data_IF_935181373239
#
_entry.id   IF_935181373239
#
_cell.length_a   1.000
_cell.length_b   1.000
_cell.length_c   1.000
_cell.angle_alpha   90.00
_cell.angle_beta   90.00
_cell.angle_gamma   90.00
#
_symmetry.space_group_name_H-M   'P 1'
#
loop_
_entity.id
_entity.type
_entity.pdbx_description
1 polymer ?
#
# COMPACT_ATOMS: atom_id res chain seq x y z
N UNK A 1 33.25 -37.52 -1.97
CA UNK A 1 33.92 -37.02 -2.13
C UNK A 1 34.38 -35.72 -2.47
N UNK A 2 33.72 -34.60 -1.44
CA UNK A 2 33.46 -33.07 -1.59
C UNK A 2 34.65 -32.47 -1.45
N UNK A 3 35.14 -31.64 -2.85
CA UNK A 3 36.78 -31.19 -2.97
C UNK A 3 36.96 -29.90 -1.63
N UNK A 4 37.66 -29.81 -0.92
CA UNK A 4 37.80 -28.90 0.72
C UNK A 4 37.87 -27.53 -0.19
N UNK A 5 37.87 -27.03 -1.59
CA UNK A 5 37.69 -25.64 -1.99
C UNK A 5 36.30 -25.36 -2.13
N UNK A 6 35.09 -26.32 -1.95
CA UNK A 6 33.88 -26.08 -2.03
C UNK A 6 33.85 -25.70 -0.10
N UNK A 7 34.20 -26.05 0.60
CA UNK A 7 33.65 -25.71 2.10
C UNK A 7 34.04 -24.80 2.44
N UNK A 8 34.68 -23.47 1.89
CA UNK A 8 35.10 -21.99 2.67
C UNK A 8 33.91 -21.29 1.52
N UNK A 9 33.33 -21.79 0.58
CA UNK A 9 32.68 -20.69 -0.29
C UNK A 9 31.07 -20.51 0.39
N UNK A 10 30.63 -21.85 0.90
CA UNK A 10 28.95 -22.25 1.69
C UNK A 10 29.27 -20.81 2.73
N UNK A 11 29.49 -20.13 3.57
CA UNK A 11 29.67 -19.09 4.20
C UNK A 11 29.47 -17.98 3.39
N UNK A 12 29.94 -17.72 2.79
CA UNK A 12 30.15 -16.73 1.29
C UNK A 12 29.12 -16.57 1.38
N UNK A 13 28.60 -17.65 0.32
CA UNK A 13 26.95 -18.05 -0.55
C UNK A 13 25.84 -17.54 0.58
N UNK A 14 26.10 -18.04 1.63
CA UNK A 14 25.53 -17.49 2.50
C UNK A 14 25.20 -16.46 3.21
N UNK A 15 26.47 -15.49 3.43
CA UNK A 15 26.10 -13.94 3.39
C UNK A 15 25.70 -13.19 2.51
N UNK A 16 25.95 -13.51 1.04
CA UNK A 16 25.56 -13.07 0.33
C UNK A 16 23.89 -13.35 0.15
N UNK A 17 23.24 -14.13 -0.10
CA UNK A 17 21.54 -14.36 0.17
C UNK A 17 21.44 -13.53 1.27
N UNK A 18 21.12 -13.48 2.57
CA UNK A 18 21.09 -12.61 3.48
C UNK A 18 21.06 -11.73 3.33
N UNK A 19 22.23 -10.87 2.47
CA UNK A 19 22.44 -9.09 2.11
C UNK A 19 21.01 -9.00 0.76
N UNK A 20 21.02 -10.03 0.00
CA UNK A 20 19.89 -9.94 -0.94
C UNK A 20 18.19 -9.98 -0.42
N UNK A 21 18.08 -10.64 0.27
CA UNK A 21 17.23 -11.27 1.77
C UNK A 21 16.58 -9.54 2.34
N UNK A 22 17.91 -8.94 3.09
CA UNK A 22 17.48 -7.18 3.00
C UNK A 22 17.34 -6.98 2.94
N UNK A 23 18.03 -6.37 1.46
CA UNK A 23 18.07 -5.40 0.25
C UNK A 23 16.39 -5.47 -0.09
N UNK A 24 15.59 -6.46 -0.78
CA UNK A 24 14.70 -6.93 -0.91
C UNK A 24 13.91 -6.57 -0.04
N UNK A 25 13.68 -7.00 1.23
CA UNK A 25 12.74 -6.10 2.53
C UNK A 25 12.91 -4.49 2.32
N UNK A 26 13.95 -4.34 2.50
CA UNK A 26 14.05 -2.43 2.51
C UNK A 26 13.68 -2.19 1.60
N UNK A 27 13.93 -2.94 -0.08
CA UNK A 27 13.22 -1.97 -1.05
C UNK A 27 11.27 -2.05 -1.01
N UNK A 28 11.01 -3.02 -0.44
CA UNK A 28 9.57 -3.82 -0.62
C UNK A 28 8.78 -2.54 0.76
N UNK A 29 9.50 -2.13 1.96
CA UNK A 29 9.28 -1.44 2.82
C UNK A 29 9.16 -0.02 2.54
N UNK A 30 10.05 0.36 1.37
CA UNK A 30 10.31 1.50 0.66
C UNK A 30 9.25 1.93 -0.76
N UNK A 31 8.82 0.89 -0.85
CA UNK A 31 7.80 1.05 -1.97
C UNK A 31 5.93 1.03 -1.23
N UNK A 32 6.34 0.19 -0.17
CA UNK A 32 4.74 0.62 0.84
C UNK A 32 4.97 1.88 1.14
N UNK A 33 5.61 2.58 2.08
CA UNK A 33 6.14 3.99 2.17
C UNK A 33 5.76 4.80 1.11
N UNK A 34 6.03 4.48 -0.34
CA UNK A 34 5.93 5.59 -0.86
C UNK A 34 4.40 5.33 -1.61
N UNK A 35 3.66 4.06 -1.50
CA UNK A 35 2.74 4.00 -2.09
C UNK A 35 1.58 4.76 -0.96
N UNK A 36 1.70 5.02 0.24
CA UNK A 36 0.98 5.33 1.28
C UNK A 36 1.24 7.20 1.24
N UNK A 37 2.53 7.44 1.02
CA UNK A 37 2.95 8.76 0.51
C UNK A 37 1.82 9.86 -0.65
N UNK A 38 1.78 8.45 -1.67
CA UNK A 38 1.22 9.13 -2.73
C UNK A 38 -0.35 9.09 -2.66
N UNK A 39 -0.62 8.36 -1.81
CA UNK A 39 -2.08 8.17 -1.54
C UNK A 39 -2.80 9.18 -1.09
N UNK A 40 -1.75 9.48 0.35
CA UNK A 40 -2.35 10.61 1.13
C UNK A 40 -2.23 12.36 0.06
N UNK A 41 -1.04 12.35 -0.77
CA UNK A 41 -0.81 13.42 -1.73
C UNK A 41 -1.81 13.36 -2.58
N UNK A 42 -2.32 12.09 -2.96
CA UNK A 42 -3.37 12.26 -3.90
C UNK A 42 -5.02 12.75 -3.40
N UNK A 43 -4.85 12.09 -1.97
CA UNK A 43 -6.12 12.51 -1.13
C UNK A 43 -6.47 13.77 -0.40
N UNK A 44 -5.30 14.31 0.09
CA UNK A 44 -5.25 16.01 -0.25
C UNK A 44 -5.48 16.81 -1.38
N UNK A 45 -4.87 16.37 -2.29
CA UNK A 45 -5.29 17.35 -3.88
C UNK A 45 -6.42 17.42 -3.73
N UNK A 46 -7.01 15.91 -4.00
CA UNK A 46 -8.49 15.81 -4.12
C UNK A 46 -9.75 16.59 -3.21
N UNK A 47 -9.19 16.95 -2.22
CA UNK A 47 -10.31 17.32 -0.78
C UNK A 47 -10.59 18.89 -1.40
N UNK A 48 -9.71 19.14 -2.10
CA UNK A 48 -10.54 20.96 -2.12
C UNK A 48 -11.54 20.63 -3.78
N UNK A 49 -11.29 19.74 -3.88
CA UNK A 49 -12.82 19.66 -5.36
C UNK A 49 -13.71 18.88 -4.45
N UNK A 50 -14.69 19.52 -5.23
CA UNK A 50 -16.06 19.94 -4.69
C UNK A 50 -16.97 18.38 -5.18
N UNK A 51 -16.09 17.11 -4.70
CA UNK A 51 -16.71 15.90 -4.75
C UNK A 51 -17.74 15.47 -3.80
N UNK A 52 -19.38 14.70 -4.15
CA UNK A 52 -20.17 14.58 -3.55
C UNK A 52 -19.61 13.60 -2.80
N UNK A 53 -20.25 13.59 -1.33
CA UNK A 53 -20.30 12.62 -0.66
C UNK A 53 -20.31 10.76 -1.33
N UNK A 54 -19.64 9.82 -0.42
CA UNK A 54 -19.94 8.82 -0.76
C UNK A 54 -19.47 8.05 -2.24
N UNK A 55 -18.94 9.54 -3.36
CA UNK A 55 -18.50 9.25 -4.58
C UNK A 55 -16.72 8.17 -4.43
N UNK A 56 -16.89 7.11 -5.13
CA UNK A 56 -15.91 6.38 -5.05
C UNK A 56 -14.93 6.71 -6.27
N UNK A 57 -13.67 7.16 -6.15
CA UNK A 57 -12.68 7.66 -7.00
C UNK A 57 -11.45 6.94 -7.59
N UNK A 58 -11.18 6.37 -8.29
CA UNK A 58 -10.09 5.53 -8.72
C UNK A 58 -8.49 5.96 -8.54
N UNK A 59 -8.08 5.88 -8.29
CA UNK A 59 -6.42 6.55 -8.09
C UNK A 59 -5.80 5.66 -9.84
N UNK A 60 -4.90 6.77 -10.14
CA UNK A 60 -4.05 6.23 -11.28
C UNK A 60 -2.80 6.02 -10.42
N UNK A 61 -2.29 5.07 -10.48
CA UNK A 61 -0.90 4.12 -9.99
C UNK A 61 -0.48 4.66 -10.93
N UNK A 62 1.82 4.69 -10.96
CA UNK A 62 2.33 4.52 -11.69
C UNK A 62 2.47 3.35 -12.01
N UNK A 63 3.00 3.00 -12.94
CA UNK A 63 3.43 1.65 -13.78
C UNK A 63 3.97 0.77 -12.86
N UNK A 64 5.03 0.76 -11.91
CA UNK A 64 5.38 0.05 -10.78
C UNK A 64 4.40 -0.52 -9.46
N UNK A 65 3.15 0.26 -9.41
CA UNK A 65 2.24 -0.20 -9.11
C UNK A 65 1.27 -0.98 -9.94
N UNK A 66 1.59 -1.32 -10.78
CA UNK A 66 0.27 -1.90 -11.83
C UNK A 66 -1.30 -2.65 -11.28
N UNK A 67 -0.03 -3.50 -10.84
CA UNK A 67 -0.97 -4.62 -9.79
C UNK A 67 -1.63 -4.69 -8.86
N UNK A 68 -1.70 -3.11 -8.29
CA UNK A 68 -2.37 -2.82 -6.93
C UNK A 68 -3.80 -1.74 -7.65
N UNK A 69 -4.76 -2.08 -7.39
CA UNK A 69 -5.97 -1.12 -7.19
C UNK A 69 -6.43 -0.08 -6.44
N UNK A 70 -6.64 1.42 -6.19
CA UNK A 70 -6.52 1.64 -5.15
C UNK A 70 -8.31 2.78 -5.24
N UNK A 71 -8.89 2.73 -5.05
CA UNK A 71 -10.38 3.65 -4.52
C UNK A 71 -10.44 4.25 -3.59
N UNK A 72 -10.55 5.59 -3.53
CA UNK A 72 -11.07 6.39 -2.55
C UNK A 72 -12.42 7.10 -2.57
N UNK A 73 -12.58 7.51 -1.17
CA UNK A 73 -14.26 8.17 -1.11
C UNK A 73 -14.20 8.97 0.01
N UNK A 74 -14.71 9.74 -0.31
CA UNK A 74 -14.87 11.39 0.71
C UNK A 74 -16.18 11.25 1.52
N UNK A 75 -16.58 11.36 2.79
CA UNK A 75 -17.77 11.04 3.26
C UNK A 75 -18.06 12.39 4.18
N UNK A 76 -18.70 12.96 4.46
CA UNK A 76 -18.81 13.78 5.24
C UNK A 76 -18.88 13.26 6.83
N UNK A 77 -18.25 13.35 8.05
CA UNK A 77 -18.53 12.96 9.38
C UNK A 77 -20.29 12.69 9.51
N UNK A 78 -21.07 13.90 9.87
CA UNK A 78 -22.20 13.64 10.00
C UNK A 78 -23.21 12.83 9.06
N UNK A 79 -23.12 13.09 7.96
CA UNK A 79 -23.82 11.82 6.80
C UNK A 79 -23.24 10.48 7.05
N UNK A 80 -21.89 9.86 7.18
CA UNK A 80 -21.34 9.18 7.56
C UNK A 80 -21.79 8.00 9.09
N UNK A 81 -21.97 8.83 9.96
CA UNK A 81 -22.43 9.03 11.41
C UNK A 81 -24.04 8.35 11.14
N UNK A 82 -24.91 9.06 10.58
CA UNK A 82 -26.19 8.96 10.91
C UNK A 82 -26.49 7.31 9.64
N UNK A 83 -26.15 7.59 8.68
CA UNK A 83 -26.35 6.73 7.71
C UNK A 83 -25.81 5.60 7.50
N UNK A 84 -24.50 5.56 8.08
CA UNK A 84 -23.34 4.71 7.54
C UNK A 84 -22.78 4.76 6.27
N UNK A 85 -21.34 3.44 5.53
CA UNK A 85 -21.83 3.84 4.02
C UNK A 85 -21.48 2.57 3.86
N UNK A 86 -22.06 1.94 2.52
CA UNK A 86 -21.31 0.43 1.77
C UNK A 86 -20.28 1.33 0.78
N UNK A 87 -19.06 0.48 0.90
CA UNK A 87 -17.91 1.11 -0.64
C UNK A 87 -17.60 -0.55 -1.18
N UNK A 88 -17.68 -1.12 -1.93
CA UNK A 88 -17.83 -2.51 -2.12
C UNK A 88 -17.61 -3.50 -1.25
N UNK A 89 -16.96 -4.08 -0.35
CA UNK A 89 -16.92 -4.97 -0.07
C UNK A 89 -17.09 -4.68 1.93
N UNK A 90 -16.46 -3.31 1.77
CA UNK A 90 -16.76 -2.74 3.34
C UNK A 90 -18.41 -2.11 3.73
N UNK A 91 -18.57 -2.10 4.44
CA UNK A 91 -19.55 -1.86 5.46
C UNK A 91 -19.39 -0.61 6.70
N UNK A 92 -19.51 -0.11 7.00
CA UNK A 92 -19.48 1.61 8.14
C UNK A 92 -21.02 1.24 8.47
N UNK A 93 -21.82 0.63 9.42
CA UNK A 93 -22.84 0.79 10.02
C UNK A 93 -23.08 2.43 10.61
N UNK A 94 -23.94 2.87 10.47
CA UNK A 94 -24.32 4.34 11.04
C UNK A 94 -24.08 4.20 13.02
N UNK A 95 -23.82 5.23 13.69
CA UNK A 95 -23.33 5.23 14.87
C UNK A 95 -21.99 5.36 14.79
N UNK A 96 -20.63 4.57 14.21
CA UNK A 96 -19.99 4.27 14.11
C UNK A 96 -18.90 5.30 15.04
N UNK A 97 -18.06 5.62 15.68
CA UNK A 97 -18.08 6.82 16.66
C UNK A 97 -16.12 6.39 16.27
#
# INVERSE_FOLDING_TARGET
LLDPLHMGSIPLIFIILLFHLQKSKSQTIQSAHLLDLMIRDYTIRNFNIHFKTGTVQKIHLPSNFSSIDVDTAKFRCGSLKRHGARIGEFHFDPGLT
#
